data_IF_001060258199
#
_entry.id   IF_001060258199
#
_cell.length_a   1.000
_cell.length_b   1.000
_cell.length_c   1.000
_cell.angle_alpha   90.00
_cell.angle_beta   90.00
_cell.angle_gamma   90.00
#
_symmetry.space_group_name_H-M   'P 1'
#
loop_
_entity.id
_entity.type
_entity.pdbx_description
1 polymer ?
#
# COMPACT_ATOMS: atom_id res chain seq x y z
N UNK A 1 0.67 -11.59 -3.49
CA UNK A 1 -0.38 -10.06 -3.37
C UNK A 1 -0.31 -10.52 -5.19
N UNK A 2 -1.74 -10.29 -5.43
CA UNK A 2 -1.65 -9.31 -6.99
C UNK A 2 -1.28 -7.83 -7.38
N UNK A 3 -1.05 -7.21 -7.97
CA UNK A 3 -0.68 -6.32 -8.35
C UNK A 3 -2.14 -5.47 -9.46
N UNK A 4 -2.66 -4.57 -8.54
CA UNK A 4 -3.86 -4.23 -9.07
C UNK A 4 -4.02 -2.63 -9.09
N UNK A 5 -3.36 -2.46 -10.33
CA UNK A 5 -2.84 -1.12 -11.81
C UNK A 5 -4.06 -0.35 -11.70
N UNK A 6 -5.10 -0.82 -11.55
CA UNK A 6 -6.41 -0.42 -12.00
C UNK A 6 -7.31 0.65 -11.02
N UNK A 7 -7.12 0.49 -9.48
CA UNK A 7 -6.72 0.99 -8.19
C UNK A 7 -6.42 2.53 -8.00
N UNK A 8 -5.01 2.45 -8.89
CA UNK A 8 -3.93 3.63 -8.98
C UNK A 8 -4.18 4.82 -9.34
N UNK A 9 -5.80 5.12 -9.80
CA UNK A 9 -6.54 6.34 -9.93
C UNK A 9 -6.69 6.64 -8.87
N UNK A 10 -7.39 6.17 -8.35
CA UNK A 10 -8.09 5.90 -6.57
C UNK A 10 -7.08 6.62 -5.57
N UNK A 11 -5.83 6.39 -5.81
CA UNK A 11 -4.74 6.27 -4.52
C UNK A 11 -4.49 7.50 -4.40
N UNK A 12 -4.36 8.50 -2.93
CA UNK A 12 -4.09 9.23 -2.65
C UNK A 12 -2.92 9.76 -2.17
N UNK A 13 -2.19 11.26 -1.96
CA UNK A 13 -1.42 10.71 -1.33
C UNK A 13 -0.90 10.98 0.00
N UNK A 14 -1.65 10.77 1.22
CA UNK A 14 -2.61 10.39 2.25
C UNK A 14 -2.20 8.95 2.31
N UNK A 15 -2.64 8.23 1.82
CA UNK A 15 -2.60 6.59 2.12
C UNK A 15 -1.23 6.41 1.66
N UNK A 16 -0.64 6.99 0.64
CA UNK A 16 0.85 6.76 0.52
C UNK A 16 1.76 6.98 1.96
N UNK A 17 1.62 8.38 2.25
CA UNK A 17 2.09 8.53 3.52
C UNK A 17 1.54 7.30 4.64
N UNK A 18 0.53 7.36 5.12
CA UNK A 18 0.21 6.61 5.79
C UNK A 18 0.52 5.33 6.00
N UNK A 19 1.03 4.39 4.66
CA UNK A 19 1.26 2.73 4.35
C UNK A 19 2.96 2.78 4.44
N UNK A 20 3.74 4.30 4.40
CA UNK A 20 4.85 4.40 4.36
C UNK A 20 5.24 4.74 6.34
N UNK A 21 4.24 5.26 7.24
CA UNK A 21 4.24 5.35 8.37
C UNK A 21 4.53 4.23 8.85
N UNK A 22 3.61 3.29 8.48
CA UNK A 22 3.32 1.95 9.51
C UNK A 22 4.03 0.98 8.69
N UNK A 23 4.89 0.97 8.21
CA UNK A 23 5.97 -0.08 7.24
C UNK A 23 7.41 0.74 8.03
N UNK A 24 7.62 1.81 8.38
CA UNK A 24 8.88 2.12 8.75
C UNK A 24 9.39 1.76 9.99
N UNK A 25 8.99 1.29 10.61
CA UNK A 25 9.23 0.29 11.88
C UNK A 25 10.04 -1.40 10.86
N UNK A 26 9.77 -1.72 9.98
CA UNK A 26 11.07 -2.71 9.70
C UNK A 26 12.09 -1.65 8.41
N UNK A 27 12.24 -0.92 8.14
CA UNK A 27 13.35 0.10 7.57
C UNK A 27 14.22 0.12 8.14
N UNK A 28 15.26 -0.47 7.87
CA UNK A 28 16.71 -0.79 8.46
C UNK A 28 17.57 0.38 7.47
N UNK A 29 17.93 1.86 7.69
CA UNK A 29 18.69 2.77 7.35
C UNK A 29 20.22 2.31 6.91
N UNK A 30 20.81 0.98 7.76
CA UNK A 30 22.00 0.35 7.46
C UNK A 30 21.86 -1.05 6.79
N UNK A 31 22.57 -0.61 5.34
CA UNK A 31 22.81 -1.89 4.73
C UNK A 31 22.95 -2.92 5.23
N UNK A 32 22.64 -4.17 4.89
CA UNK A 32 22.81 -5.73 5.53
C UNK A 32 23.85 -6.26 4.70
N UNK A 33 24.79 -5.69 4.93
CA UNK A 33 26.08 -6.58 4.18
C UNK A 33 26.37 -6.01 2.90
N UNK A 34 25.28 -5.42 1.87
CA UNK A 34 25.74 -5.12 0.89
C UNK A 34 26.38 -3.82 0.39
N UNK A 35 27.27 -3.77 -0.22
CA UNK A 35 28.10 -2.61 -0.46
C UNK A 35 27.71 -1.43 -1.08
N UNK A 36 26.57 -1.35 -2.12
CA UNK A 36 25.95 -1.11 -3.16
C UNK A 36 24.48 -0.07 -2.97
N UNK A 37 23.90 -0.39 -1.66
CA UNK A 37 22.91 0.26 -1.28
C UNK A 37 22.14 0.74 -0.34
N UNK A 38 21.71 1.98 -0.10
CA UNK A 38 21.11 2.78 1.13
C UNK A 38 19.83 1.59 1.32
N UNK A 39 20.01 1.21 2.93
CA UNK A 39 18.92 0.32 3.40
C UNK A 39 18.38 -0.92 3.23
N UNK A 40 18.04 -1.82 4.32
CA UNK A 40 17.27 -3.17 3.88
C UNK A 40 15.81 -3.29 4.67
N UNK A 41 14.97 -4.07 4.07
CA UNK A 41 13.96 -4.52 4.82
C UNK A 41 14.54 -5.47 5.70
N UNK A 42 14.02 -5.48 6.94
CA UNK A 42 13.74 -7.09 7.61
C UNK A 42 12.95 -7.76 7.49
N UNK A 43 13.52 -9.08 7.72
CA UNK A 43 12.80 -10.18 7.26
C UNK A 43 11.51 -10.25 7.92
N UNK A 44 10.06 -10.62 7.46
CA UNK A 44 8.92 -9.92 8.26
C UNK A 44 8.65 -11.80 9.06
N UNK A 45 8.46 -11.52 10.05
CA UNK A 45 7.52 -12.73 11.23
C UNK A 45 6.27 -12.50 10.64
N UNK A 46 5.75 -14.06 10.78
CA UNK A 46 4.20 -14.49 10.46
C UNK A 46 3.52 -13.47 11.01
N UNK A 47 3.61 -12.66 12.15
CA UNK A 47 2.66 -12.06 12.63
C UNK A 47 2.30 -10.87 11.74
N UNK A 48 3.90 -10.03 11.04
CA UNK A 48 3.97 -9.00 10.85
C UNK A 48 3.32 -9.37 9.06
N UNK A 49 3.60 -10.41 8.32
CA UNK A 49 3.46 -10.79 7.62
C UNK A 49 1.39 -10.83 7.52
N UNK A 50 0.80 -11.48 8.74
CA UNK A 50 -0.49 -10.93 8.64
C UNK A 50 -0.87 -9.78 8.79
N UNK A 51 -0.29 -9.02 9.31
CA UNK A 51 -0.74 -7.32 9.87
C UNK A 51 -0.49 -6.79 8.19
N UNK A 52 0.58 -7.03 7.49
CA UNK A 52 0.69 -6.29 6.09
C UNK A 52 -0.54 -7.26 5.27
N UNK A 53 -0.69 -8.40 5.35
CA UNK A 53 -2.33 -8.83 4.49
C UNK A 53 -3.27 -8.23 5.01
N UNK A 54 -3.69 -8.15 6.34
CA UNK A 54 -4.73 -7.22 6.51
C UNK A 54 -5.02 -5.88 5.91
N UNK A 55 -3.99 -5.02 6.27
CA UNK A 55 -3.60 -3.88 5.96
C UNK A 55 -3.81 -3.58 4.48
N UNK A 56 -3.18 -4.34 3.66
CA UNK A 56 -3.78 -4.19 2.06
C UNK A 56 -4.77 -4.52 1.71
N UNK A 57 -5.41 -5.73 2.34
CA UNK A 57 -6.63 -5.78 2.26
C UNK A 57 -7.66 -4.73 2.49
N UNK A 58 -7.74 -3.84 3.50
CA UNK A 58 -8.51 -2.96 4.07
C UNK A 58 -8.56 -1.48 3.08
N UNK A 59 -7.08 -1.34 2.60
CA UNK A 59 -6.58 -0.17 1.57
C UNK A 59 -7.14 -0.53 0.39
N UNK A 60 -6.87 -2.09 -0.40
CA UNK A 60 -7.91 -2.49 -1.31
C UNK A 60 -9.77 -1.72 -1.26
N UNK A 61 -9.76 -2.31 -0.18
CA UNK A 61 -11.29 -2.53 0.11
C UNK A 61 -11.78 -0.66 -0.33
N UNK A 62 -10.62 0.40 0.42
CA UNK A 62 -11.39 1.52 0.24
C UNK A 62 -10.93 1.65 -1.06
N UNK A 63 -10.35 1.93 -1.72
CA UNK A 63 -9.76 2.00 -3.11
C UNK A 63 -11.12 1.50 -3.84
N UNK A 64 -11.60 0.27 -3.96
CA UNK A 64 -12.40 -0.22 -4.75
C UNK A 64 -14.09 0.59 -4.03
N UNK A 65 -14.19 1.12 -3.19
CA UNK A 65 -15.18 1.27 -3.02
C UNK A 65 -14.95 3.17 -3.58
N UNK A 66 -13.84 3.41 -3.75
CA UNK A 66 -13.52 5.02 -4.14
C UNK A 66 -13.84 5.07 -5.84
N UNK A 67 -13.29 3.58 -6.59
CA UNK A 67 -13.65 3.41 -7.36
C UNK A 67 -15.46 3.18 -8.05
N UNK A 68 -16.02 2.91 -6.93
CA UNK A 68 -17.29 2.69 -6.93
C UNK A 68 -18.15 4.00 -7.01
N UNK A 69 -17.80 4.92 -6.40
CA UNK A 69 -18.14 6.05 -6.06
C UNK A 69 -18.11 7.18 -7.71
N UNK A 70 -17.10 6.75 -7.65
CA UNK A 70 -16.10 8.05 -8.93
C UNK A 70 -16.90 7.60 -10.25
N UNK A 71 -17.23 5.84 -10.50
CA UNK A 71 -18.21 5.53 -11.27
C UNK A 71 -19.52 6.06 -11.64
N UNK A 72 -20.19 6.05 -10.34
CA UNK A 72 -21.28 6.87 -10.21
C UNK A 72 -21.43 7.79 -10.45
N UNK A 73 -20.90 9.35 -10.62
CA UNK A 73 -20.48 10.39 -10.91
C UNK A 73 -20.97 10.36 -12.30
N UNK A 74 -20.72 9.17 -13.26
CA UNK A 74 -21.04 9.57 -14.78
C UNK A 74 -22.23 9.08 -15.19
N UNK A 75 -23.50 8.51 -14.37
CA UNK A 75 -24.37 8.04 -15.05
C UNK A 75 -25.74 9.18 -15.39
N UNK A 76 -25.36 10.53 -15.35
CA UNK A 76 -26.07 11.29 -15.59
C UNK A 76 -26.09 12.36 -16.27
N UNK A 77 -25.37 12.14 -17.89
CA UNK A 77 -25.29 13.11 -18.76
C UNK A 77 -24.88 12.61 -20.16
N UNK A 78 -26.08 11.48 -20.30
CA UNK A 78 -26.41 12.11 -22.02
C UNK A 78 -27.83 11.00 -22.37
#
# INVERSE_FOLDING_TARGET
MKLRLDLLKHLTTEDVIREAEATVHRFKPEPLFSTTGTGSLSSASTQERAREVAHSTALTQSLEQRARQSGQSGTDKK
#
